data_IF_754191352697
#
_entry.id   IF_754191352697
#
_cell.length_a   1.000
_cell.length_b   1.000
_cell.length_c   1.000
_cell.angle_alpha   90.00
_cell.angle_beta   90.00
_cell.angle_gamma   90.00
#
_symmetry.space_group_name_H-M   'P 1'
#
loop_
_entity.id
_entity.type
_entity.pdbx_description
1 polymer ?
#
# COMPACT_ATOMS: atom_id res chain seq x y z
N UNK A 1 -4.00 -4.84 22.11
CA UNK A 1 -3.97 -3.84 20.44
C UNK A 1 -4.50 -4.34 19.91
N UNK A 2 -3.61 -5.01 18.60
CA UNK A 2 -3.68 -5.51 17.65
C UNK A 2 -5.18 -6.33 17.49
N UNK A 3 -5.59 -7.13 18.59
CA UNK A 3 -7.42 -7.75 18.76
C UNK A 3 -8.18 -7.21 18.65
N UNK A 4 -7.62 -5.25 19.29
CA UNK A 4 -8.80 -4.79 19.55
C UNK A 4 -9.09 -3.72 18.10
N UNK A 5 -8.22 -3.53 17.95
CA UNK A 5 -8.41 -3.17 15.91
C UNK A 5 -9.21 -4.45 15.12
N UNK A 6 -8.79 -5.69 15.38
CA UNK A 6 -9.85 -6.45 14.80
C UNK A 6 -11.18 -6.12 14.99
N UNK A 7 -11.36 -6.25 16.30
CA UNK A 7 -12.56 -6.21 17.40
C UNK A 7 -13.41 -5.31 16.59
N UNK A 8 -12.88 -3.55 16.53
CA UNK A 8 -12.97 -2.70 15.63
C UNK A 8 -13.30 -2.72 14.62
N UNK A 9 -12.41 -3.07 14.05
CA UNK A 9 -12.61 -3.61 12.23
C UNK A 9 -13.95 -4.21 12.20
N UNK A 10 -14.14 -5.55 12.73
CA UNK A 10 -15.42 -6.30 12.17
C UNK A 10 -16.81 -5.70 12.66
N UNK A 11 -16.71 -4.66 13.87
CA UNK A 11 -17.75 -3.80 14.08
C UNK A 11 -18.74 -3.06 13.08
N UNK A 12 -17.73 -2.49 12.39
CA UNK A 12 -17.81 -1.61 11.27
C UNK A 12 -17.63 -2.48 9.92
N UNK A 13 -17.66 -3.55 9.61
CA UNK A 13 -17.36 -4.54 8.79
C UNK A 13 -16.66 -4.21 7.75
N UNK A 14 -15.17 -3.53 8.07
CA UNK A 14 -14.04 -3.52 7.62
C UNK A 14 -12.66 -4.59 7.81
N UNK A 15 -12.17 -4.94 7.15
CA UNK A 15 -11.39 -6.15 6.95
C UNK A 15 -9.71 -5.35 7.06
N UNK A 16 -9.12 -6.44 7.66
CA UNK A 16 -7.47 -5.80 8.36
C UNK A 16 -6.59 -7.12 7.26
N UNK A 17 -5.69 -6.32 6.26
CA UNK A 17 -4.26 -6.77 6.04
C UNK A 17 -3.24 -6.14 6.68
N UNK A 18 -2.20 -7.27 6.40
CA UNK A 18 -0.70 -6.53 7.05
C UNK A 18 0.32 -5.87 6.27
N UNK A 19 1.04 -4.86 6.73
CA UNK A 19 1.99 -4.17 5.93
C UNK A 19 3.04 -4.40 6.47
N UNK A 20 3.94 -5.54 5.84
CA UNK A 20 5.53 -5.48 6.68
C UNK A 20 6.29 -4.99 6.51
N UNK A 21 6.49 -4.15 7.70
CA UNK A 21 7.80 -3.65 7.47
C UNK A 21 9.34 -3.59 7.51
N UNK A 22 10.35 -2.84 7.10
CA UNK A 22 11.80 -3.77 7.43
C UNK A 22 11.94 -3.95 8.57
N UNK A 23 11.88 -4.98 8.98
CA UNK A 23 12.45 -5.77 10.30
C UNK A 23 13.71 -6.69 10.08
N UNK A 24 14.20 -6.42 11.60
CA UNK A 24 15.67 -6.92 11.56
C UNK A 24 15.88 -8.49 11.20
N UNK A 25 16.39 -9.18 10.12
CA UNK A 25 17.10 -10.41 9.48
C UNK A 25 15.61 -10.58 9.04
N UNK A 26 15.00 -9.34 7.82
CA UNK A 26 14.22 -10.19 7.40
C UNK A 26 14.84 -10.77 5.99
N UNK A 27 14.06 -12.14 5.74
CA UNK A 27 14.18 -13.02 4.15
C UNK A 27 13.44 -13.94 4.54
N UNK A 28 13.66 -14.81 3.46
CA UNK A 28 11.86 -15.83 3.43
C UNK A 28 11.82 -16.58 4.36
N UNK A 29 13.30 -17.22 5.48
CA UNK A 29 12.90 -18.14 6.53
C UNK A 29 11.56 -17.17 7.16
N UNK A 30 12.39 -16.04 7.91
CA UNK A 30 11.92 -14.83 8.91
C UNK A 30 10.28 -14.75 8.52
N UNK A 31 9.95 -14.06 7.26
CA UNK A 31 8.59 -14.28 6.21
C UNK A 31 7.41 -15.00 6.77
N UNK A 32 7.89 -16.71 6.39
CA UNK A 32 7.36 -17.48 6.60
C UNK A 32 6.48 -17.77 8.61
N UNK A 33 7.96 -17.00 9.25
CA UNK A 33 7.63 -17.22 10.86
C UNK A 33 6.42 -16.46 11.27
N UNK A 34 6.66 -14.79 9.96
CA UNK A 34 5.65 -14.10 10.52
C UNK A 34 4.31 -14.62 10.21
N UNK A 35 4.15 -14.66 8.84
CA UNK A 35 3.20 -15.35 8.02
C UNK A 35 2.42 -16.46 9.06
N UNK A 36 3.15 -17.36 9.56
CA UNK A 36 2.96 -18.15 10.08
C UNK A 36 2.08 -17.56 12.00
N UNK A 37 2.89 -17.04 11.95
CA UNK A 37 2.57 -15.98 13.66
C UNK A 37 1.14 -15.28 12.89
N UNK A 38 0.95 -14.56 12.14
CA UNK A 38 -0.19 -13.29 11.78
C UNK A 38 -1.68 -14.95 11.38
N UNK A 39 -1.51 -15.44 10.37
CA UNK A 39 -2.64 -16.70 10.19
C UNK A 39 -2.72 -17.13 11.69
N UNK A 40 -2.08 -17.84 12.31
CA UNK A 40 -2.17 -18.85 13.01
C UNK A 40 -2.71 -17.69 14.51
N UNK A 41 -2.71 -16.79 14.35
CA UNK A 41 -3.57 -15.59 15.41
C UNK A 41 -4.39 -15.27 15.49
N UNK A 42 -4.67 -14.67 13.87
CA UNK A 42 -5.78 -13.92 13.81
C UNK A 42 -6.57 -14.12 12.50
N UNK A 43 -5.80 -15.77 11.82
CA UNK A 43 -6.62 -15.81 10.46
C UNK A 43 -8.02 -16.37 10.84
N UNK A 44 -8.79 -16.62 11.58
CA UNK A 44 -9.90 -16.91 12.27
C UNK A 44 -10.56 -15.99 12.38
N UNK A 45 -10.26 -14.82 12.48
CA UNK A 45 -11.31 -13.47 12.76
C UNK A 45 -11.55 -12.98 11.78
N UNK A 46 -12.95 -12.83 12.04
CA UNK A 46 -13.83 -12.03 10.78
C UNK A 46 -13.29 -10.78 9.65
N UNK A 47 -12.88 -9.91 10.51
CA UNK A 47 -12.31 -8.62 9.76
C UNK A 47 -10.36 -9.28 9.33
N UNK A 48 -10.55 -10.62 9.07
CA UNK A 48 -9.20 -10.64 8.79
C UNK A 48 -9.19 -10.92 7.39
N UNK A 49 -8.37 -10.03 6.60
CA UNK A 49 -8.36 -9.66 4.44
C UNK A 49 -8.49 -10.56 4.39
N UNK A 50 -9.14 -11.17 3.25
CA UNK A 50 -8.91 -12.46 2.16
C UNK A 50 -9.29 -11.74 0.33
N UNK A 51 -8.34 -12.09 0.07
CA UNK A 51 -8.87 -11.63 -1.44
C UNK A 51 -8.59 -12.37 -2.40
N UNK A 52 -10.20 -12.90 -3.46
CA UNK A 52 -10.25 -13.32 -4.16
C UNK A 52 -9.54 -13.46 -5.64
N UNK A 53 -8.81 -14.40 -5.99
CA UNK A 53 -8.06 -14.73 -6.97
C UNK A 53 -7.89 -16.24 -7.68
N UNK A 54 -8.34 -16.32 -8.54
CA UNK A 54 -8.52 -17.48 -9.30
C UNK A 54 -9.70 -18.48 -8.72
N UNK A 55 -10.55 -17.77 -8.19
CA UNK A 55 -11.30 -18.99 -7.29
C UNK A 55 -11.10 -19.00 -5.96
N UNK A 56 -9.62 -18.82 -5.44
CA UNK A 56 -9.34 -19.24 -3.69
C UNK A 56 -9.08 -17.84 -3.20
N UNK A 57 -10.13 -17.81 -2.11
CA UNK A 57 -9.72 -16.21 -1.04
C UNK A 57 -7.93 -16.77 0.04
N UNK A 58 -7.33 -16.07 -0.54
CA UNK A 58 -6.35 -15.81 0.29
C UNK A 58 -5.72 -14.33 0.99
N UNK A 59 -5.43 -14.67 2.52
CA UNK A 59 -4.33 -13.58 3.04
C UNK A 59 -3.75 -12.87 2.22
N UNK A 60 -3.82 -11.57 2.54
CA UNK A 60 -2.83 -10.38 2.30
C UNK A 60 -1.73 -10.10 2.00
N UNK A 61 -0.85 -9.69 1.96
CA UNK A 61 0.32 -9.02 2.81
C UNK A 61 1.24 -8.03 1.71
N UNK A 62 1.33 -7.01 2.17
CA UNK A 62 2.03 -5.78 1.60
C UNK A 62 3.71 -6.02 1.86
N UNK A 63 4.32 -5.64 1.33
CA UNK A 63 6.15 -6.00 1.52
C UNK A 63 6.78 -4.68 1.43
N UNK A 64 7.11 -4.09 2.43
CA UNK A 64 7.52 -2.19 2.35
C UNK A 64 8.97 -2.46 2.02
N UNK A 65 9.69 -1.87 0.56
CA UNK A 65 11.31 -2.27 0.49
C UNK A 65 11.52 -3.36 0.54
N UNK A 66 10.61 -4.23 -0.31
CA UNK A 66 11.00 -5.58 -0.84
C UNK A 66 12.27 -5.63 -1.89
N UNK A 67 12.21 -4.71 -2.33
CA UNK A 67 13.76 -4.61 -3.04
C UNK A 67 14.95 -5.06 -2.77
N UNK A 68 14.98 -4.43 -0.82
CA UNK A 68 16.09 -4.73 -0.26
C UNK A 68 16.84 -6.01 0.09
N UNK A 69 15.92 -7.38 -0.07
CA UNK A 69 16.50 -8.44 0.43
C UNK A 69 16.40 -8.87 -1.19
N UNK A 70 17.97 -10.02 -1.37
CA UNK A 70 17.84 -10.45 -2.99
C UNK A 70 16.47 -10.86 -2.95
N UNK A 71 15.94 -11.74 -4.76
CA UNK A 71 15.62 -12.54 -5.01
C UNK A 71 15.43 -13.60 -4.68
N UNK A 72 15.97 -14.23 -4.19
CA UNK A 72 16.67 -15.95 -4.26
C UNK A 72 16.15 -15.94 -2.87
N UNK A 73 16.13 -15.11 -1.83
CA UNK A 73 15.85 -14.97 -0.36
C UNK A 73 14.59 -15.15 -0.27
N UNK A 74 13.65 -14.17 -0.98
CA UNK A 74 12.40 -14.51 -1.32
C UNK A 74 11.74 -15.58 -1.31
N UNK A 75 12.37 -16.17 -2.95
CA UNK A 75 12.33 -17.39 -3.69
C UNK A 75 11.74 -18.57 -2.69
N UNK A 76 12.95 -18.62 -1.43
CA UNK A 76 13.04 -19.61 -0.88
C UNK A 76 11.47 -19.82 0.16
N UNK A 77 10.88 -18.81 0.14
CA UNK A 77 9.62 -18.90 1.01
C UNK A 77 8.48 -18.51 0.03
N UNK A 78 8.79 -17.95 -1.18
CA UNK A 78 7.41 -17.69 -2.36
C UNK A 78 7.32 -18.58 -3.27
N UNK A 79 8.44 -19.16 -3.54
CA UNK A 79 8.46 -19.93 -5.13
C UNK A 79 7.78 -21.37 -3.68
N UNK A 80 7.33 -22.39 -4.96
CA UNK A 80 6.86 -23.50 -4.85
C UNK A 80 7.73 -24.65 -4.03
N UNK A 81 8.49 -24.57 -4.73
CA UNK A 81 9.88 -25.58 -4.06
C UNK A 81 10.77 -24.93 -3.30
N UNK A 82 10.37 -23.57 -2.74
CA UNK A 82 11.32 -22.74 -1.83
C UNK A 82 11.42 -23.77 -0.41
N UNK A 83 12.84 -23.30 -0.03
CA UNK A 83 13.05 -23.96 0.92
C UNK A 83 12.33 -23.95 2.33
N UNK A 84 12.14 -22.56 2.41
CA UNK A 84 10.62 -21.98 3.24
C UNK A 84 9.27 -21.90 2.39
N UNK A 85 9.15 -22.36 1.83
CA UNK A 85 8.12 -22.42 0.89
C UNK A 85 6.50 -22.57 1.82
N UNK A 86 5.78 -21.03 1.73
CA UNK A 86 4.08 -21.20 2.07
C UNK A 86 3.03 -21.46 0.99
N UNK A 87 3.74 -21.56 -0.40
CA UNK A 87 2.89 -22.17 -1.30
C UNK A 87 2.37 -23.39 -1.12
N UNK A 88 0.93 -23.41 -1.00
CA UNK A 88 0.17 -25.25 -1.31
C UNK A 88 0.14 -24.89 -0.03
N UNK A 89 0.36 -24.13 1.01
CA UNK A 89 0.51 -24.64 2.62
C UNK A 89 -1.01 -23.61 3.63
N UNK A 90 -1.40 -23.91 4.09
CA UNK A 90 -2.54 -23.19 5.39
C UNK A 90 -1.91 -21.42 5.26
N UNK A 91 -0.49 -21.72 5.28
CA UNK A 91 0.16 -20.45 5.18
C UNK A 91 0.23 -19.66 3.59
N UNK A 92 -0.28 -20.13 2.52
CA UNK A 92 -0.26 -19.22 1.38
C UNK A 92 -0.88 -18.29 2.06
N UNK A 93 -0.66 -17.01 0.67
CA UNK A 93 -1.87 -16.11 0.44
C UNK A 93 -0.55 -15.18 -0.66
N UNK A 94 -1.43 -13.47 -0.61
CA UNK A 94 -1.39 -12.79 -1.90
C UNK A 94 -0.12 -12.47 -1.31
N UNK A 95 1.26 -11.74 -2.21
CA UNK A 95 2.35 -11.46 -1.43
C UNK A 95 2.48 -10.08 -2.50
N UNK A 96 2.56 -8.89 -2.01
CA UNK A 96 2.51 -7.35 -2.79
C UNK A 96 3.97 -6.92 -2.53
N UNK A 97 4.65 -7.14 -3.09
CA UNK A 97 6.11 -6.06 -3.32
C UNK A 97 6.20 -4.80 -3.45
N UNK A 98 7.90 -4.04 -3.50
CA UNK A 98 6.85 -2.73 -3.93
C UNK A 98 7.86 -2.50 -4.87
N UNK A 99 7.20 -1.91 -5.74
CA UNK A 99 7.96 -1.37 -7.50
C UNK A 99 8.47 0.03 -6.79
N UNK A 100 9.88 0.42 -7.10
CA UNK A 100 10.30 1.81 -6.64
C UNK A 100 10.65 2.06 -8.34
N UNK A 101 11.56 1.45 -8.91
CA UNK A 101 12.04 1.40 -9.73
C UNK A 101 11.77 0.56 -11.15
N UNK A 102 11.97 0.72 -12.48
CA UNK A 102 11.77 0.04 -13.03
C UNK A 102 12.85 -1.15 -13.67
N UNK A 103 13.80 -1.44 -12.87
CA UNK A 103 14.17 -3.11 -12.83
C UNK A 103 14.00 -3.46 -11.45
N UNK A 104 13.34 -3.17 -11.08
CA UNK A 104 12.34 -4.23 -9.86
C UNK A 104 11.27 -4.90 -10.32
N UNK A 105 11.00 -4.78 -11.37
CA UNK A 105 10.23 -5.84 -12.45
C UNK A 105 11.19 -7.16 -12.27
N UNK A 106 12.38 -7.01 -12.80
CA UNK A 106 12.80 -8.68 -12.67
C UNK A 106 12.94 -8.97 -11.20
N UNK A 107 13.36 -7.95 -10.33
CA UNK A 107 13.54 -8.39 -8.60
C UNK A 107 12.16 -9.04 -7.98
N UNK A 108 10.90 -8.54 -8.67
CA UNK A 108 9.71 -8.93 -8.30
C UNK A 108 8.89 -10.28 -9.23
N UNK A 109 9.64 -10.93 -10.19
CA UNK A 109 9.73 -11.92 -10.79
C UNK A 109 10.33 -12.91 -10.38
N UNK A 110 11.44 -12.55 -10.36
CA UNK A 110 12.58 -13.91 -9.67
C UNK A 110 12.14 -14.24 -8.20
N UNK A 111 11.56 -12.84 -7.12
CA UNK A 111 11.11 -13.44 -6.14
C UNK A 111 10.09 -14.11 -5.62
N UNK A 112 9.30 -14.34 -6.50
CA UNK A 112 7.72 -14.73 -6.68
C UNK A 112 7.07 -14.50 -6.04
N UNK A 113 6.93 -13.01 -6.05
CA UNK A 113 5.98 -12.16 -5.49
C UNK A 113 4.72 -12.24 -6.46
N UNK A 114 3.41 -12.22 -5.92
CA UNK A 114 1.88 -12.04 -6.64
C UNK A 114 1.62 -11.09 -7.30
N UNK A 115 2.13 -9.74 -7.03
CA UNK A 115 1.93 -8.35 -7.42
C UNK A 115 3.04 -7.72 -6.73
N UNK A 116 2.63 -6.32 -6.90
CA UNK A 116 3.37 -4.99 -6.32
C UNK A 116 2.30 -3.98 -6.06
N UNK A 117 2.60 -3.17 -5.32
CA UNK A 117 2.14 -1.84 -5.04
C UNK A 117 3.02 -0.30 -4.87
N UNK A 118 2.84 0.34 -5.21
CA UNK A 118 4.03 2.14 -4.90
C UNK A 118 3.87 2.98 -4.11
N UNK A 119 3.52 2.65 -2.94
CA UNK A 119 2.95 2.97 -1.81
C UNK A 119 3.56 4.94 -1.84
N UNK A 120 4.18 5.45 -2.53
CA UNK A 120 4.20 6.37 -2.60
C UNK A 120 3.84 7.44 -2.96
N UNK A 121 2.97 8.68 -1.66
CA UNK A 121 2.04 9.52 -2.27
C UNK A 121 2.89 10.38 -2.73
N UNK A 122 3.81 10.70 -3.17
CA UNK A 122 4.35 12.14 -4.35
C UNK A 122 4.89 11.58 -5.17
N UNK A 123 4.15 12.52 -6.24
CA UNK A 123 4.20 12.03 -8.00
C UNK A 123 5.70 12.57 -8.44
N UNK A 124 6.39 12.15 -9.18
CA UNK A 124 7.79 11.65 -9.07
C UNK A 124 8.86 11.48 -8.69
N UNK A 125 8.35 11.19 -7.35
CA UNK A 125 9.39 10.84 -6.46
C UNK A 125 10.51 9.84 -6.72
N UNK A 126 9.93 8.54 -6.97
CA UNK A 126 10.30 7.32 -7.86
C UNK A 126 9.81 6.96 -9.01
N UNK A 127 10.19 5.83 -9.79
CA UNK A 127 9.42 5.22 -11.30
C UNK A 127 8.27 5.11 -10.98
N UNK A 128 7.95 3.90 -10.23
CA UNK A 128 6.85 3.50 -9.35
C UNK A 128 5.93 4.45 -9.36
N UNK A 129 5.74 5.52 -8.55
CA UNK A 129 4.71 6.53 -7.70
C UNK A 129 4.93 7.79 -8.59
N UNK A 130 5.58 7.54 -10.37
CA UNK A 130 5.34 8.45 -11.44
C UNK A 130 3.85 8.22 -12.20
N UNK A 131 2.74 8.76 -11.37
CA UNK A 131 1.45 8.78 -12.26
C UNK A 131 1.80 8.75 -14.31
N UNK A 132 2.64 9.14 -14.56
CA UNK A 132 2.85 9.27 -16.15
C UNK A 132 3.26 7.95 -16.52
N UNK A 133 4.14 6.84 -15.66
CA UNK A 133 4.26 5.71 -15.80
C UNK A 133 3.42 4.53 -15.82
N UNK A 134 1.95 4.57 -14.63
CA UNK A 134 1.21 4.16 -14.79
C UNK A 134 1.20 3.01 -16.06
N UNK A 135 0.46 3.61 -16.91
CA UNK A 135 0.03 3.02 -18.47
C UNK A 135 0.86 1.87 -18.78
N UNK A 136 2.12 2.15 -18.15
CA UNK A 136 3.53 1.10 -19.08
C UNK A 136 3.66 -0.16 -17.90
N UNK A 137 3.75 0.37 -16.89
CA UNK A 137 3.56 -0.09 -15.33
C UNK A 137 2.84 -1.33 -15.58
N UNK A 138 1.45 -1.13 -15.98
CA UNK A 138 -0.08 -1.77 -15.88
C UNK A 138 0.42 -2.79 -17.18
N UNK A 139 0.79 -2.73 -18.13
CA UNK A 139 1.30 -3.23 -19.47
C UNK A 139 2.35 -4.54 -18.98
N UNK A 140 3.38 -3.90 -18.41
CA UNK A 140 4.67 -4.41 -17.82
C UNK A 140 4.05 -5.89 -16.71
N UNK A 141 2.77 -5.64 -15.72
CA UNK A 141 2.56 -6.17 -15.20
C UNK A 141 1.86 -7.27 -15.57
N UNK A 142 0.89 -6.96 -16.89
CA UNK A 142 0.00 -7.86 -17.43
C UNK A 142 1.10 -8.72 -17.91
N UNK A 143 2.12 -8.55 -18.70
CA UNK A 143 3.13 -9.11 -19.33
C UNK A 143 3.36 -10.14 -18.65
N UNK A 144 3.80 -9.98 -17.22
CA UNK A 144 4.41 -10.70 -15.85
C UNK A 144 3.66 -11.16 -15.43
N UNK A 145 2.27 -11.40 -15.61
CA UNK A 145 1.30 -11.74 -14.38
C UNK A 145 1.07 -11.44 -13.23
N UNK A 146 1.88 -10.20 -12.97
CA UNK A 146 1.79 -9.54 -11.64
C UNK A 146 0.61 -8.81 -11.45
N UNK A 147 -0.40 -9.02 -10.30
CA UNK A 147 -0.97 -7.85 -9.79
C UNK A 147 -0.63 -6.32 -9.84
N UNK A 148 -0.96 -5.47 -10.29
CA UNK A 148 -0.67 -4.16 -10.19
C UNK A 148 -1.52 -3.26 -9.16
N UNK A 149 -1.18 -2.36 -8.41
CA UNK A 149 -2.27 -2.13 -7.40
C UNK A 149 -1.22 -0.75 -6.79
N UNK A 150 -1.86 0.67 -7.62
CA UNK A 150 -1.19 1.58 -7.36
C UNK A 150 -1.92 2.37 -6.17
N UNK A 151 -0.77 2.98 -5.76
CA UNK A 151 -0.83 3.49 -4.20
C UNK A 151 -1.07 5.34 -4.35
N UNK A 152 -2.40 6.28 -4.09
CA UNK A 152 -2.70 7.52 -4.73
C UNK A 152 -2.61 7.88 -2.87
N UNK A 153 -2.49 9.27 -2.82
CA UNK A 153 -2.69 10.08 -1.49
C UNK A 153 -3.16 11.60 -1.76
N UNK A 154 -2.78 11.93 -0.19
CA UNK A 154 -3.91 13.42 -0.79
C UNK A 154 -3.10 14.52 -1.27
N UNK A 155 -1.41 14.55 -0.86
CA UNK A 155 -0.25 15.12 -0.76
C UNK A 155 1.14 14.77 -0.32
N UNK A 156 1.72 15.42 -0.15
CA UNK A 156 3.57 14.64 0.71
C UNK A 156 4.04 16.29 1.22
N UNK A 157 4.11 15.89 2.92
CA UNK A 157 4.79 17.22 3.26
C UNK A 157 6.00 16.49 4.89
N UNK A 158 6.96 16.25 4.68
CA UNK A 158 7.72 15.39 5.68
C UNK A 158 8.49 16.91 6.34
N UNK A 159 8.82 18.04 5.60
CA UNK A 159 9.96 19.07 6.28
C UNK A 159 10.11 18.91 7.61
N UNK A 160 9.42 18.89 8.34
CA UNK A 160 9.56 18.42 10.13
C UNK A 160 10.52 17.90 10.28
N UNK A 161 10.09 16.67 9.91
CA UNK A 161 11.20 15.28 10.43
C UNK A 161 12.61 15.44 9.05
N UNK A 162 12.06 16.02 8.01
CA UNK A 162 13.35 15.71 7.26
C UNK A 162 13.30 17.17 6.36
N UNK A 163 13.76 17.94 7.01
CA UNK A 163 14.08 19.29 5.98
C UNK A 163 14.63 19.48 4.97
N UNK A 164 15.42 18.55 4.90
CA UNK A 164 16.52 18.84 3.65
C UNK A 164 15.48 18.09 2.40
N UNK A 165 14.37 17.57 2.80
CA UNK A 165 13.37 17.18 1.74
C UNK A 165 12.17 17.74 0.65
N UNK A 166 12.49 18.98 1.32
CA UNK A 166 11.65 20.07 0.30
C UNK A 166 11.20 19.53 -1.10
N UNK A 167 12.04 19.22 -1.79
CA UNK A 167 11.61 19.14 -3.24
C UNK A 167 10.68 17.94 -3.57
N UNK A 168 10.47 17.33 -2.86
CA UNK A 168 9.22 16.02 -2.80
C UNK A 168 7.43 16.60 -2.34
N UNK A 169 8.28 17.44 -1.57
CA UNK A 169 6.55 18.31 -1.30
C UNK A 169 5.93 18.35 -2.83
N UNK A 170 4.48 18.10 -2.34
CA UNK A 170 3.03 18.03 -3.04
C UNK A 170 2.15 18.77 -2.15
N UNK A 171 1.81 19.74 -2.51
CA UNK A 171 0.52 20.60 -2.07
C UNK A 171 -0.24 20.06 -2.47
N UNK A 172 -1.43 20.05 -1.56
CA UNK A 172 -3.12 19.18 -1.89
C UNK A 172 -3.81 19.68 -2.54
N UNK A 173 -3.13 21.44 -3.01
CA UNK A 173 -4.46 22.03 -3.90
C UNK A 173 -5.90 22.15 -3.70
N UNK A 174 -6.27 22.06 -2.23
CA UNK A 174 -7.33 22.02 -2.45
C UNK A 174 -8.59 20.35 -2.76
N UNK A 175 -8.31 19.35 -2.43
CA UNK A 175 -8.31 18.14 -3.30
C UNK A 175 -7.59 17.81 -4.72
N UNK A 176 -7.57 18.76 -5.49
CA UNK A 176 -6.77 18.83 -6.53
C UNK A 176 -5.94 17.76 -6.83
N UNK A 177 -4.90 17.66 -6.03
CA UNK A 177 -4.05 16.58 -6.28
C UNK A 177 -4.20 15.75 -5.99
N UNK A 178 -4.95 14.93 -5.07
CA UNK A 178 -5.86 14.00 -4.61
C UNK A 178 -6.76 12.78 -5.59
N UNK A 179 -7.77 14.04 -6.12
CA UNK A 179 -8.55 13.58 -7.29
C UNK A 179 -7.19 13.54 -8.95
N UNK A 180 -5.94 14.24 -9.00
CA UNK A 180 -5.64 14.02 -10.33
C UNK A 180 -4.95 12.14 -10.06
N UNK A 181 -4.53 11.93 -8.69
CA UNK A 181 -3.77 10.92 -8.17
C UNK A 181 -4.67 9.71 -8.72
N UNK A 182 -6.10 9.66 -8.21
CA UNK A 182 -7.17 8.98 -8.25
C UNK A 182 -7.79 8.90 -9.85
N UNK A 183 -7.61 9.92 -10.44
CA UNK A 183 -8.08 10.09 -12.28
C UNK A 183 -7.01 9.15 -12.58
N UNK A 184 -5.58 9.09 -12.66
CA UNK A 184 -4.69 8.77 -12.92
C UNK A 184 -4.34 7.18 -12.86
N UNK A 185 -4.70 6.92 -11.55
CA UNK A 185 -5.16 5.04 -11.08
C UNK A 185 -5.95 4.48 -11.84
N UNK A 186 -7.37 5.03 -11.82
CA UNK A 186 -8.62 4.76 -12.51
C UNK A 186 -8.50 4.13 -14.13
N UNK A 187 -7.11 5.24 -14.51
CA UNK A 187 -7.68 5.24 -15.82
C UNK A 187 -6.46 4.06 -16.82
N UNK A 188 -6.06 3.24 -15.50
CA UNK A 188 -4.87 1.71 -15.49
C UNK A 188 -5.94 0.80 -14.83
N UNK A 189 -7.00 0.85 -15.36
CA UNK A 189 -8.27 -0.05 -14.55
C UNK A 189 -7.76 -1.38 -13.67
N UNK A 190 -7.27 -0.56 -12.31
CA UNK A 190 -6.49 -1.74 -11.57
C UNK A 190 -7.65 -2.55 -10.61
N UNK A 191 -7.26 -3.90 -10.46
CA UNK A 191 -7.85 -4.65 -9.86
C UNK A 191 -8.09 -4.29 -8.22
N UNK A 192 -7.08 -3.65 -7.52
CA UNK A 192 -6.60 -3.08 -6.41
C UNK A 192 -6.45 -1.69 -6.14
N UNK A 193 -6.89 -0.77 -5.55
CA UNK A 193 -6.16 0.69 -4.73
C UNK A 193 -6.06 0.71 -3.65
N UNK A 194 -4.59 1.29 -3.88
CA UNK A 194 -4.34 1.59 -2.27
C UNK A 194 -4.12 3.13 -1.77
N UNK A 195 -4.34 3.64 -0.45
CA UNK A 195 -4.27 5.03 -0.34
C UNK A 195 -2.86 4.98 0.65
N UNK A 196 -2.52 5.70 0.22
CA UNK A 196 -0.66 6.47 1.48
C UNK A 196 -1.78 7.66 1.74
N UNK A 197 -1.92 8.04 2.73
CA UNK A 197 -2.01 6.99 4.22
C UNK A 197 -3.25 7.36 5.07
N UNK A 198 -3.87 6.64 5.96
CA UNK A 198 -4.49 7.16 6.41
C UNK A 198 -4.11 7.62 7.79
N UNK A 199 -3.09 7.98 7.90
CA UNK A 199 -2.83 8.69 9.24
C UNK A 199 -1.16 8.72 9.43
N UNK A 200 -0.80 8.58 8.54
CA UNK A 200 1.16 8.67 8.45
C UNK A 200 1.50 10.09 8.62
N UNK A 201 1.00 10.87 9.79
CA UNK A 201 1.59 12.28 10.00
C UNK A 201 2.95 12.53 9.55
N UNK A 202 3.78 11.89 10.06
CA UNK A 202 4.90 12.32 10.00
C UNK A 202 5.37 12.26 8.07
N UNK A 203 4.17 12.33 7.35
CA UNK A 203 5.01 12.39 5.63
C UNK A 203 3.65 13.42 5.57
N UNK A 204 2.88 13.78 6.10
CA UNK A 204 1.99 14.95 5.53
C UNK A 204 0.74 14.20 4.62
N UNK A 205 0.85 12.55 4.78
CA UNK A 205 -0.12 11.91 3.58
C UNK A 205 -1.71 11.48 4.22
N UNK A 206 -1.30 12.08 5.44
CA UNK A 206 -3.04 11.31 5.89
C UNK A 206 -4.04 12.13 5.11
N UNK A 207 -5.06 10.75 5.39
CA UNK A 207 -6.90 11.48 4.89
C UNK A 207 -7.25 11.85 5.99
N UNK A 208 -6.93 11.44 7.50
CA UNK A 208 -7.42 11.81 8.77
C UNK A 208 -7.99 12.37 8.77
N UNK A 209 -8.87 13.30 9.51
CA UNK A 209 -8.64 14.87 9.88
C UNK A 209 -8.12 15.54 10.33
N UNK A 210 -7.51 16.45 9.73
CA UNK A 210 -6.77 17.94 10.38
C UNK A 210 -7.47 19.21 10.89
N UNK A 211 -7.24 19.35 11.90
CA UNK A 211 -7.80 20.78 12.40
C UNK A 211 -6.80 22.13 12.39
N UNK A 212 -6.61 22.75 12.19
CA UNK A 212 -5.98 24.61 12.26
C UNK A 212 -5.44 24.90 13.69
N UNK A 213 -3.98 24.57 13.89
CA UNK A 213 -3.23 24.78 15.11
C UNK A 213 -1.92 25.86 15.18
N UNK A 214 -1.76 26.57 15.99
CA UNK A 214 -0.64 27.33 15.97
C UNK A 214 -0.15 26.77 17.60
N UNK A 215 1.47 26.13 17.77
CA UNK A 215 1.78 26.58 18.95
C UNK A 215 3.08 27.79 19.15
N UNK A 216 3.71 28.18 20.30
CA UNK A 216 4.12 29.56 19.91
C UNK A 216 5.09 29.62 18.70
N UNK A 217 6.55 28.32 18.62
CA UNK A 217 7.42 28.22 17.44
C UNK A 217 6.75 27.42 16.27
N UNK A 218 5.31 27.25 16.20
CA UNK A 218 4.95 26.41 14.91
C UNK A 218 3.52 26.50 14.49
N UNK A 219 3.24 27.01 12.88
CA UNK A 219 1.90 26.79 12.34
C UNK A 219 1.87 25.15 11.71
N UNK A 220 0.85 25.03 12.03
CA UNK A 220 0.95 23.54 11.16
C UNK A 220 -0.55 23.85 10.20
N UNK A 221 0.00 23.28 8.99
CA UNK A 221 -0.68 22.98 7.59
C UNK A 221 -2.08 22.37 8.52
N UNK A 222 -3.13 23.29 7.76
CA UNK A 222 -3.95 22.40 7.89
C UNK A 222 -5.06 22.04 6.50
N UNK A 223 -6.60 22.01 6.59
CA UNK A 223 -7.13 21.61 5.29
C UNK A 223 -8.53 23.23 5.02
N UNK A 224 -8.12 23.79 5.43
CA UNK A 224 -8.95 25.00 5.11
C UNK A 224 -8.84 25.74 3.72
N UNK A 225 -9.87 26.12 3.29
CA UNK A 225 -10.98 26.38 3.76
C UNK A 225 -12.31 24.81 3.96
N UNK A 226 -11.55 24.28 3.71
CA UNK A 226 -11.97 22.87 3.91
C UNK A 226 -12.76 22.30 5.43
N UNK A 227 -13.90 21.30 5.09
CA UNK A 227 -13.74 21.17 7.02
C UNK A 227 -12.56 19.66 7.18
N UNK A 228 -12.97 19.32 8.40
CA UNK A 228 -11.47 18.49 9.20
C UNK A 228 -11.79 17.23 8.45
N UNK A 229 -12.76 16.30 8.06
CA UNK A 229 -13.69 15.19 7.18
C UNK A 229 -13.18 15.30 5.45
N UNK A 230 -12.78 16.60 5.20
CA UNK A 230 -12.87 16.91 3.70
C UNK A 230 -12.18 15.48 2.94
N UNK A 231 -11.03 15.12 3.00
CA UNK A 231 -10.20 14.22 2.79
C UNK A 231 -10.99 12.82 2.79
N UNK A 232 -11.73 12.30 4.04
CA UNK A 232 -12.19 11.24 3.58
C UNK A 232 -13.99 10.87 3.39
N UNK A 233 -14.42 12.47 2.78
CA UNK A 233 -15.65 12.53 2.18
C UNK A 233 -15.17 12.19 0.92
N UNK A 234 -13.73 12.76 0.50
CA UNK A 234 -13.15 12.77 -1.09
C UNK A 234 -12.82 10.99 -1.10
N UNK A 235 -12.18 10.49 -0.42
CA UNK A 235 -11.55 9.06 -0.42
C UNK A 235 -13.26 8.56 -0.65
N UNK A 236 -14.20 8.90 0.22
CA UNK A 236 -16.03 8.10 0.07
C UNK A 236 -16.23 8.09 -1.56
N UNK A 237 -16.28 9.32 -2.14
CA UNK A 237 -16.58 9.57 -3.25
C UNK A 237 -15.50 8.65 -4.32
N UNK A 238 -14.32 8.48 -3.88
CA UNK A 238 -13.11 7.85 -5.08
C UNK A 238 -13.61 6.36 -4.93
N UNK A 239 -14.22 5.93 -4.15
CA UNK A 239 -14.95 4.33 -3.90
C UNK A 239 -15.80 4.13 -4.35
N UNK A 240 -17.02 5.44 -4.62
CA UNK A 240 -18.25 4.71 -5.24
C UNK A 240 -18.00 5.10 -6.57
N UNK A 241 -17.02 5.77 -7.24
CA UNK A 241 -16.54 6.23 -8.07
C UNK A 241 -15.78 5.06 -8.93
N UNK A 242 -14.66 4.09 -8.25
CA UNK A 242 -14.17 2.66 -8.48
C UNK A 242 -15.08 1.69 -8.53
N UNK A 243 -16.14 1.82 -7.59
CA UNK A 243 -16.93 0.67 -7.71
C UNK A 243 -17.73 0.77 -9.41
N UNK A 244 -17.86 1.82 -9.35
CA UNK A 244 -18.67 1.72 -10.84
C UNK A 244 -17.66 1.71 -11.89
N UNK A 245 -16.71 1.89 -11.67
CA UNK A 245 -15.64 1.44 -12.90
C UNK A 245 -15.44 -0.23 -12.52
N UNK A 246 -15.48 -1.24 -11.80
CA UNK A 246 -15.06 -2.22 -12.05
C UNK A 246 -16.48 -3.35 -12.10
N UNK A 247 -17.41 -2.52 -12.50
CA UNK A 247 -18.85 -3.40 -12.94
C UNK A 247 -18.74 -3.36 -14.81
#
# INVERSE_FOLDING_TARGET
>A
IMMMLFDAAAKYELKIAFHLEPFKNRNGQTLREVVKYVIDKYGNHSAFYRYEIRGTKLPVFYVYDSYQISPQLWADALSQDGKFSVRGTQYDAIFLGLLVEFEHFSHLTESKFDGFYTYFASNGFVYGSSWKNWPLISKEAEKRKLIFVPSIGPGYLDTRVRSWNGKNTKLRLNGKYYKSAFQSALAVHPKLLTITSFNEWHEGTQVESAIPKTITDFKYEDYYPNAPEYYLNLTKSFAEEYRKSIK
#
